data_IF_521375997371
#
_entry.id   IF_521375997371
#
_cell.length_a   1.000
_cell.length_b   1.000
_cell.length_c   1.000
_cell.angle_alpha   90.00
_cell.angle_beta   90.00
_cell.angle_gamma   90.00
#
_symmetry.space_group_name_H-M   'P 1'
#
loop_
_entity.id
_entity.type
_entity.pdbx_description
1 polymer ?
#
# COMPACT_ATOMS: atom_id res chain seq x y z
N UNK A 1 35.16 2.02 -57.45
CA UNK A 1 33.96 1.50 -56.90
C UNK A 1 33.09 3.07 -56.27
N UNK A 2 31.50 2.56 -56.64
CA UNK A 2 30.44 1.78 -55.77
C UNK A 2 30.70 2.34 -54.33
N UNK A 3 29.75 2.51 -53.46
CA UNK A 3 28.35 3.31 -53.72
C UNK A 3 27.86 4.29 -52.56
N UNK A 4 27.23 5.30 -52.97
CA UNK A 4 25.95 5.73 -52.16
C UNK A 4 25.87 6.20 -50.63
N UNK A 5 25.33 7.21 -50.05
CA UNK A 5 24.69 7.16 -49.04
C UNK A 5 23.38 6.66 -49.47
N UNK A 6 22.21 6.47 -48.09
CA UNK A 6 20.78 6.41 -47.41
C UNK A 6 20.74 6.51 -45.93
N UNK A 7 20.43 7.84 -45.79
CA UNK A 7 19.41 8.03 -45.14
C UNK A 7 18.21 6.84 -44.31
N UNK A 8 18.63 7.06 -42.87
CA UNK A 8 17.59 6.30 -42.54
C UNK A 8 16.46 7.17 -41.78
N UNK A 9 15.29 6.86 -42.07
CA UNK A 9 13.98 7.99 -41.87
C UNK A 9 13.65 7.59 -40.43
N UNK A 10 13.20 9.11 -40.04
CA UNK A 10 11.99 9.15 -38.85
C UNK A 10 10.74 8.35 -39.22
N UNK A 11 10.29 7.23 -38.58
CA UNK A 11 9.04 6.83 -38.76
C UNK A 11 7.79 7.61 -37.88
N UNK A 12 7.42 8.41 -37.97
CA UNK A 12 6.12 9.54 -37.57
C UNK A 12 5.22 8.36 -37.89
N UNK A 13 4.38 6.87 -37.26
CA UNK A 13 3.32 6.84 -37.56
C UNK A 13 2.09 7.43 -37.10
N UNK A 14 1.92 9.03 -37.23
CA UNK A 14 0.56 9.40 -37.72
C UNK A 14 -0.87 8.64 -38.32
N UNK A 15 -1.21 7.80 -37.71
CA UNK A 15 -2.89 7.66 -38.35
C UNK A 15 -3.63 8.49 -37.83
N UNK A 16 -4.02 9.49 -38.40
CA UNK A 16 -5.36 9.67 -39.11
C UNK A 16 -5.97 8.80 -39.28
N UNK A 17 -7.25 8.70 -38.83
CA UNK A 17 -8.78 7.88 -39.02
C UNK A 17 -9.62 9.02 -38.16
N UNK A 18 -9.67 10.23 -39.18
CA UNK A 18 -10.96 10.54 -38.70
C UNK A 18 -12.52 10.21 -39.57
N UNK A 19 -13.04 9.40 -39.70
CA UNK A 19 -14.23 8.97 -40.12
C UNK A 19 -15.26 7.87 -39.89
N UNK A 20 -16.21 8.08 -38.88
CA UNK A 20 -17.54 7.88 -38.49
C UNK A 20 -17.55 6.69 -37.06
N UNK A 21 -18.12 7.12 -36.37
CA UNK A 21 -18.75 6.04 -35.33
C UNK A 21 -17.96 5.70 -34.28
N UNK A 22 -18.13 6.31 -33.08
CA UNK A 22 -17.67 5.82 -31.47
C UNK A 22 -16.51 6.42 -31.03
N UNK A 23 -16.66 7.44 -30.09
CA UNK A 23 -15.46 7.59 -29.51
C UNK A 23 -15.09 6.86 -28.39
N UNK A 24 -13.68 6.24 -28.34
CA UNK A 24 -12.73 5.33 -27.82
C UNK A 24 -12.74 6.69 -26.63
N UNK A 25 -12.91 6.16 -25.48
CA UNK A 25 -12.52 7.17 -24.47
C UNK A 25 -11.09 6.79 -23.77
N UNK A 26 -10.15 5.28 -24.05
CA UNK A 26 -9.49 4.52 -23.84
C UNK A 26 -8.21 5.25 -24.91
N UNK A 27 -7.28 5.77 -24.31
CA UNK A 27 -5.97 6.06 -25.07
C UNK A 27 -4.90 4.95 -24.68
N UNK A 28 -4.95 3.84 -25.03
CA UNK A 28 -3.98 2.67 -24.82
C UNK A 28 -2.65 3.36 -25.68
N UNK A 29 -1.40 3.68 -24.57
CA UNK A 29 -0.45 3.96 -25.18
C UNK A 29 0.51 2.68 -25.08
N UNK A 30 0.63 1.96 -26.18
CA UNK A 30 1.61 1.00 -26.31
C UNK A 30 3.07 1.54 -26.46
N UNK A 31 3.91 1.96 -25.38
CA UNK A 31 5.37 2.16 -25.16
C UNK A 31 5.95 1.08 -25.41
N UNK A 32 6.93 0.76 -26.59
CA UNK A 32 7.74 -1.18 -26.97
C UNK A 32 8.39 -0.61 -25.16
N UNK A 33 8.37 -1.63 -24.48
CA UNK A 33 9.37 -2.22 -23.99
C UNK A 33 10.64 -1.61 -23.45
N UNK A 34 10.27 -1.11 -22.48
CA UNK A 34 11.24 -0.67 -20.71
C UNK A 34 10.64 -0.33 -19.48
N UNK A 35 10.21 -0.29 -18.72
CA UNK A 35 10.97 0.31 -17.46
C UNK A 35 12.87 0.42 -17.79
N UNK A 36 12.46 1.63 -18.74
CA UNK A 36 14.38 2.03 -19.20
C UNK A 36 14.97 2.30 -17.98
N UNK A 37 15.61 1.24 -17.70
CA UNK A 37 16.79 1.31 -16.71
C UNK A 37 18.10 2.47 -17.34
N UNK A 38 17.27 3.64 -17.73
CA UNK A 38 18.23 4.46 -18.02
C UNK A 38 18.99 4.92 -16.83
N UNK A 39 19.78 4.33 -16.53
CA UNK A 39 21.12 5.10 -15.84
C UNK A 39 21.71 6.32 -15.76
N UNK A 40 20.71 7.25 -16.71
CA UNK A 40 21.11 8.78 -17.03
C UNK A 40 20.30 9.49 -17.06
N UNK A 41 19.08 10.13 -16.43
CA UNK A 41 18.55 11.28 -16.00
C UNK A 41 18.14 12.15 -15.56
N UNK A 42 19.04 12.99 -15.35
CA UNK A 42 18.84 14.69 -14.48
C UNK A 42 18.49 15.15 -13.31
N UNK A 43 17.89 14.03 -12.51
CA UNK A 43 17.98 13.90 -10.57
C UNK A 43 19.09 13.17 -10.23
N UNK A 44 19.72 14.28 -9.39
CA UNK A 44 21.08 13.65 -8.74
C UNK A 44 20.56 13.07 -7.55
N UNK A 45 20.69 11.98 -7.51
CA UNK A 45 20.17 11.20 -6.72
C UNK A 45 21.64 10.84 -5.74
N UNK A 46 21.82 11.40 -4.39
CA UNK A 46 22.60 10.12 -3.39
C UNK A 46 22.27 8.82 -2.93
N UNK A 47 22.73 8.18 -2.47
CA UNK A 47 22.23 7.40 -1.86
C UNK A 47 23.12 6.64 -0.97
N UNK A 48 22.88 6.31 0.61
CA UNK A 48 23.39 5.90 1.14
C UNK A 48 23.13 4.39 2.23
N UNK A 49 23.80 3.71 2.41
CA UNK A 49 23.85 2.44 3.09
C UNK A 49 24.05 2.35 4.43
N UNK A 50 23.14 1.62 5.29
CA UNK A 50 23.05 1.44 6.51
C UNK A 50 22.79 0.32 6.80
N UNK A 51 23.54 -0.47 7.15
CA UNK A 51 23.85 -1.68 7.93
C UNK A 51 23.53 -1.98 9.12
N UNK A 52 22.30 -2.43 9.76
CA UNK A 52 21.94 -2.54 11.06
C UNK A 52 22.80 -3.19 11.98
N UNK A 53 23.30 -2.47 13.06
CA UNK A 53 24.29 -2.59 14.71
C UNK A 53 23.29 -3.28 15.41
N UNK A 54 22.77 -4.78 15.13
CA UNK A 54 22.01 -5.10 16.19
C UNK A 54 21.95 -6.52 16.76
N UNK A 55 21.72 -6.81 18.02
CA UNK A 55 21.34 -8.62 17.98
C UNK A 55 20.98 -9.41 17.01
N UNK A 56 21.14 -10.76 16.87
CA UNK A 56 20.52 -11.67 15.80
C UNK A 56 19.13 -11.65 15.72
N UNK A 57 17.91 -11.56 14.69
CA UNK A 57 16.75 -11.37 14.96
C UNK A 57 15.91 -9.78 15.69
N UNK A 58 16.82 -8.71 15.54
CA UNK A 58 16.62 -7.81 16.01
C UNK A 58 16.04 -6.68 14.67
N UNK A 59 15.03 -6.42 14.27
CA UNK A 59 13.82 -5.66 13.45
C UNK A 59 14.33 -4.29 14.01
N UNK A 60 14.55 -3.09 13.06
CA UNK A 60 14.47 -2.15 13.17
C UNK A 60 13.34 -1.29 12.03
N UNK A 61 12.22 -0.93 12.80
CA UNK A 61 10.68 -0.69 11.37
C UNK A 61 10.99 1.06 11.26
N UNK A 62 11.18 1.40 10.47
CA UNK A 62 11.60 3.18 9.99
C UNK A 62 9.70 3.01 9.97
N UNK A 63 9.74 4.37 10.79
CA UNK A 63 7.78 5.31 10.74
C UNK A 63 8.25 6.46 10.22
N UNK A 64 9.16 7.33 10.27
CA UNK A 64 9.31 8.78 10.15
C UNK A 64 10.24 9.15 9.84
N UNK A 65 10.33 10.59 9.20
CA UNK A 65 11.68 11.89 9.30
C UNK A 65 11.06 12.66 10.36
N UNK A 66 12.09 12.69 10.98
CA UNK A 66 11.98 13.98 12.03
C UNK A 66 13.29 15.22 11.63
N UNK A 67 13.56 15.88 10.65
CA UNK A 67 14.64 16.43 9.76
C UNK A 67 15.53 15.46 9.54
N UNK A 68 16.82 15.45 9.63
CA UNK A 68 17.79 14.27 9.51
C UNK A 68 17.51 12.58 10.22
N UNK A 69 16.67 13.02 11.29
CA UNK A 69 16.78 11.67 11.80
C UNK A 69 15.43 10.40 11.23
N UNK A 70 15.69 9.46 11.60
CA UNK A 70 14.84 8.55 11.13
C UNK A 70 14.41 8.09 12.77
N UNK A 71 13.23 8.21 12.55
CA UNK A 71 12.79 7.44 14.03
C UNK A 71 11.63 6.15 13.51
N UNK A 72 11.65 5.13 14.74
CA UNK A 72 11.04 3.86 14.03
C UNK A 72 10.89 3.05 15.78
N UNK A 73 10.59 1.72 15.40
CA UNK A 73 9.54 0.95 16.54
C UNK A 73 11.18 -0.47 16.17
N UNK A 74 11.04 -1.15 17.62
CA UNK A 74 12.37 -1.76 17.37
C UNK A 74 11.11 -3.23 17.75
N UNK A 75 11.63 -4.66 17.12
CA UNK A 75 10.93 -5.72 17.00
C UNK A 75 12.12 -6.76 17.11
N UNK A 76 11.41 -8.10 17.26
CA UNK A 76 11.90 -9.21 17.53
C UNK A 76 11.30 -9.78 16.07
N UNK A 77 12.49 -9.87 15.03
CA UNK A 77 12.25 -11.04 13.87
C UNK A 77 11.99 -12.18 14.43
N UNK A 78 12.21 -12.71 15.58
CA UNK A 78 12.29 -14.23 15.57
C UNK A 78 10.83 -14.76 16.79
N UNK A 79 10.47 -13.76 16.97
CA UNK A 79 9.36 -14.11 18.18
C UNK A 79 7.91 -14.18 17.86
N UNK A 80 7.53 -15.48 18.56
CA UNK A 80 6.15 -15.74 18.30
C UNK A 80 5.27 -14.94 19.61
N UNK A 81 3.90 -14.72 19.54
CA UNK A 81 3.61 -13.65 20.75
C UNK A 81 3.60 -14.16 21.93
N UNK A 82 4.37 -13.36 23.31
CA UNK A 82 4.06 -14.24 24.18
C UNK A 82 3.21 -12.81 24.98
N UNK A 83 1.90 -13.29 25.34
CA UNK A 83 1.32 -12.11 26.01
C UNK A 83 1.57 -11.21 26.97
N UNK A 84 2.35 -11.71 27.82
CA UNK A 84 2.47 -10.75 29.24
C UNK A 84 4.32 -10.27 28.75
N UNK A 85 4.60 -10.47 27.56
CA UNK A 85 5.88 -10.10 27.01
C UNK A 85 7.41 -10.47 28.01
N UNK A 86 8.64 -10.03 27.30
CA UNK A 86 9.46 -10.58 28.05
C UNK A 86 10.44 -9.09 28.04
N UNK A 87 11.52 -9.30 29.40
CA UNK A 87 12.04 -8.39 29.71
C UNK A 87 12.93 -7.63 28.52
N UNK A 88 12.83 -8.43 27.55
CA UNK A 88 13.82 -7.69 26.41
C UNK A 88 12.74 -6.98 25.61
N UNK A 89 11.39 -7.59 25.40
CA UNK A 89 10.03 -7.34 24.55
C UNK A 89 9.19 -7.40 25.66
N UNK A 90 9.10 -5.98 26.48
CA UNK A 90 7.93 -6.21 27.24
C UNK A 90 6.52 -6.18 26.19
N UNK A 91 6.28 -5.73 24.75
CA UNK A 91 4.97 -5.54 24.16
C UNK A 91 5.37 -7.00 23.62
N UNK A 92 4.23 -7.77 23.93
CA UNK A 92 3.90 -8.85 23.17
C UNK A 92 4.67 -10.16 23.25
N UNK A 93 6.09 -10.08 23.43
CA UNK A 93 7.42 -10.88 23.55
C UNK A 93 7.92 -10.24 21.98
N UNK A 94 7.57 -9.22 21.51
CA UNK A 94 7.82 -9.24 20.17
C UNK A 94 8.41 -7.51 19.66
N UNK A 95 8.17 -6.40 20.57
CA UNK A 95 8.40 -5.03 20.18
C UNK A 95 8.61 -4.46 21.79
N UNK A 96 9.85 -3.49 21.82
CA UNK A 96 10.32 -2.77 22.48
C UNK A 96 9.18 -1.45 22.87
N UNK A 97 9.10 -1.27 23.71
CA UNK A 97 8.00 0.25 24.11
C UNK A 97 8.57 1.31 23.67
N UNK A 98 9.64 2.32 23.20
CA UNK A 98 10.43 3.00 23.33
C UNK A 98 10.43 3.38 21.76
N UNK A 99 10.43 4.78 21.09
CA UNK A 99 10.51 5.06 19.88
C UNK A 99 12.21 4.89 19.62
N UNK A 100 12.81 4.31 18.88
CA UNK A 100 14.47 4.82 18.44
C UNK A 100 14.68 5.73 17.17
N UNK A 101 15.91 5.80 17.59
CA UNK A 101 16.50 6.54 16.10
C UNK A 101 17.52 5.78 15.62
N UNK A 102 17.57 5.80 13.65
CA UNK A 102 18.29 4.78 13.31
C UNK A 102 19.93 5.58 12.86
N UNK A 103 21.20 5.45 13.58
CA UNK A 103 22.00 6.04 13.13
C UNK A 103 23.04 5.83 11.65
N UNK A 104 23.50 6.60 11.24
CA UNK A 104 24.13 6.57 9.98
C UNK A 104 25.29 5.40 10.05
N UNK A 105 25.76 4.75 11.73
CA UNK A 105 27.16 4.34 11.72
C UNK A 105 25.79 2.56 11.86
N UNK A 106 24.78 2.52 11.58
CA UNK A 106 24.16 1.41 11.70
C UNK A 106 23.21 1.36 13.33
N UNK A 107 24.11 1.92 14.49
CA UNK A 107 23.12 1.84 15.84
C UNK A 107 21.67 2.67 16.02
N UNK A 108 21.17 1.89 16.84
CA UNK A 108 19.81 1.91 17.54
C UNK A 108 19.90 2.66 18.54
N UNK A 109 19.60 3.99 19.04
CA UNK A 109 19.38 4.80 20.41
C UNK A 109 18.32 4.78 20.55
N UNK A 110 17.84 4.47 21.64
CA UNK A 110 16.61 5.08 21.90
C UNK A 110 16.22 6.01 22.75
N UNK A 111 14.78 6.29 22.60
CA UNK A 111 14.32 7.82 23.08
C UNK A 111 13.68 8.21 23.94
N UNK A 112 13.11 9.00 24.71
CA UNK A 112 12.14 9.20 25.80
C UNK A 112 10.87 8.84 25.09
N UNK A 113 10.58 8.76 24.09
CA UNK A 113 9.18 8.78 23.57
C UNK A 113 8.67 7.62 23.00
N UNK A 114 7.54 6.96 24.07
CA UNK A 114 6.67 6.05 23.11
C UNK A 114 5.70 6.22 22.25
N UNK A 115 5.83 5.15 21.48
CA UNK A 115 4.77 5.41 20.68
C UNK A 115 3.82 5.89 20.72
N UNK A 116 2.41 6.24 20.03
CA UNK A 116 1.10 6.55 20.22
C UNK A 116 0.30 5.49 20.40
N UNK A 117 0.61 4.43 19.26
CA UNK A 117 -0.02 3.50 19.54
C UNK A 117 0.69 2.08 18.84
N UNK A 118 0.94 0.93 19.88
CA UNK A 118 1.23 -0.11 19.61
C UNK A 118 0.53 -1.36 19.04
N UNK A 119 1.18 -1.68 17.34
CA UNK A 119 0.75 -2.64 16.96
C UNK A 119 1.54 -3.45 15.65
N UNK A 120 1.17 -4.21 15.89
CA UNK A 120 2.57 -5.58 15.23
C UNK A 120 1.95 -5.59 13.65
N UNK A 121 2.22 -4.34 12.89
CA UNK A 121 1.93 -4.44 11.58
C UNK A 121 1.31 -3.14 11.04
N UNK A 122 1.11 -2.70 11.95
CA UNK A 122 1.65 -0.52 11.52
C UNK A 122 2.52 -0.69 11.33
N UNK A 123 2.99 -0.04 9.76
CA UNK A 123 4.39 0.64 9.76
C UNK A 123 4.12 1.98 9.17
N UNK A 124 3.24 2.69 9.21
CA UNK A 124 2.88 4.57 9.58
C UNK A 124 3.23 4.87 10.63
N UNK A 125 3.83 6.42 10.54
CA UNK A 125 3.90 6.46 11.96
C UNK A 125 2.80 7.73 12.11
N UNK A 126 1.46 7.52 11.45
CA UNK A 126 0.22 8.56 11.39
C UNK A 126 -0.74 7.97 10.61
N UNK A 127 -2.11 7.58 11.52
CA UNK A 127 -3.13 7.03 10.89
C UNK A 127 -4.51 7.12 11.59
N UNK A 128 -5.53 5.95 10.86
CA UNK A 128 -6.49 5.34 12.17
C UNK A 128 -5.96 4.16 12.37
N UNK A 129 -6.74 3.40 13.27
CA UNK A 129 -6.65 2.24 13.69
C UNK A 129 -7.87 1.40 14.38
N UNK A 130 -8.39 0.20 14.62
CA UNK A 130 -8.95 -0.32 15.35
C UNK A 130 -8.67 -0.89 16.30
N UNK A 131 -8.58 -0.21 18.12
CA UNK A 131 -8.14 -1.59 19.23
C UNK A 131 -8.48 -2.60 18.77
N UNK A 132 -7.29 -3.58 18.85
CA UNK A 132 -7.86 -5.08 18.20
C UNK A 132 -6.19 -5.91 18.99
N UNK A 133 -4.93 -4.79 18.77
CA UNK A 133 -3.73 -5.64 20.07
C UNK A 133 -4.13 -6.25 21.59
N UNK A 134 -5.00 -5.52 22.01
CA UNK A 134 -6.06 -5.60 22.82
C UNK A 134 -6.95 -6.75 22.74
N UNK A 135 -7.13 -7.08 21.63
CA UNK A 135 -7.98 -7.97 21.44
C UNK A 135 -7.08 -9.68 22.31
N UNK A 136 -6.18 -9.47 21.79
CA UNK A 136 -4.84 -10.10 23.04
C UNK A 136 -5.12 -9.98 24.28
N UNK A 137 -5.01 -9.01 24.74
CA UNK A 137 -5.33 -8.43 25.96
C UNK A 137 -6.01 -7.86 26.35
N UNK A 138 -7.41 -8.63 27.27
CA UNK A 138 -8.75 -8.85 27.31
C UNK A 138 -8.83 -7.22 27.56
N UNK A 139 -9.48 -5.94 26.69
CA UNK A 139 -10.00 -4.88 26.98
C UNK A 139 -11.01 -4.58 26.73
N UNK A 140 -11.78 -3.25 27.64
CA UNK A 140 -13.11 -2.92 27.65
C UNK A 140 -12.87 -2.25 26.41
N UNK A 141 -12.33 -1.92 25.90
CA UNK A 141 -11.54 -1.36 24.40
C UNK A 141 -12.21 -1.76 22.78
N UNK A 142 -12.64 -3.01 23.19
CA UNK A 142 -12.52 -3.74 21.60
C UNK A 142 -13.59 -3.06 21.02
N UNK A 143 -13.00 -3.26 19.31
CA UNK A 143 -14.10 -2.26 18.24
C UNK A 143 -13.52 -0.34 18.60
N UNK A 144 -12.65 -0.08 19.61
CA UNK A 144 -12.61 1.29 19.47
C UNK A 144 -11.48 1.79 18.29
N UNK A 145 -12.04 3.13 17.72
CA UNK A 145 -11.06 3.69 16.72
C UNK A 145 -10.46 4.56 17.35
N UNK A 146 -9.25 4.60 16.64
CA UNK A 146 -8.35 5.34 17.48
C UNK A 146 -7.37 6.27 15.85
N UNK A 147 -7.71 7.35 16.27
CA UNK A 147 -6.37 8.06 15.18
C UNK A 147 -5.31 8.59 16.29
N UNK A 148 -4.28 8.29 15.55
CA UNK A 148 -2.71 8.58 15.97
C UNK A 148 -1.59 9.20 15.06
N UNK A 149 -0.87 9.77 15.94
CA UNK A 149 0.45 10.51 15.36
C UNK A 149 1.82 10.38 16.41
N UNK A 150 2.63 9.62 16.45
CA UNK A 150 3.55 9.28 16.75
C UNK A 150 4.63 10.26 16.17
N UNK A 151 4.57 10.90 15.42
CA UNK A 151 5.45 11.90 15.52
C UNK A 151 5.05 13.58 16.67
N UNK A 152 3.82 13.85 16.65
CA UNK A 152 3.39 14.53 17.91
C UNK A 152 3.13 13.78 19.28
N UNK A 153 3.02 12.94 19.32
CA UNK A 153 2.46 11.73 20.79
C UNK A 153 1.23 12.13 20.58
N UNK A 154 0.31 12.16 19.69
CA UNK A 154 -1.13 12.39 19.77
C UNK A 154 -1.77 10.88 19.47
N UNK A 155 -2.87 10.51 20.22
CA UNK A 155 -3.57 9.34 20.56
C UNK A 155 -5.19 10.18 20.67
N UNK A 156 -5.98 9.55 19.91
CA UNK A 156 -7.40 10.12 20.10
C UNK A 156 -8.55 8.94 19.37
N UNK A 157 -9.41 8.95 20.43
CA UNK A 157 -10.58 8.35 20.08
C UNK A 157 -11.42 8.30 19.45
N UNK A 158 -11.73 8.36 17.88
CA UNK A 158 -12.72 8.67 16.97
C UNK A 158 -14.06 8.13 17.08
N UNK A 159 -14.43 6.79 17.75
CA UNK A 159 -15.58 6.52 17.75
C UNK A 159 -15.40 4.50 18.07
N UNK A 160 -16.44 4.02 17.58
CA UNK A 160 -16.67 2.77 17.95
C UNK A 160 -16.62 1.68 16.19
N UNK A 161 -16.25 1.03 15.96
CA UNK A 161 -16.36 0.52 14.69
C UNK A 161 -17.64 -0.60 14.74
N UNK A 162 -18.48 -0.47 13.66
CA UNK A 162 -19.40 -1.93 13.77
C UNK A 162 -18.87 -3.02 14.18
N UNK A 163 -20.13 -3.44 15.56
CA UNK A 163 -19.22 -4.82 16.21
C UNK A 163 -19.83 -6.15 15.62
N UNK A 164 -18.87 -7.14 14.82
CA UNK A 164 -19.12 -8.28 14.76
C UNK A 164 -19.95 -9.34 15.56
N UNK A 165 -20.54 -8.81 16.82
CA UNK A 165 -21.23 -9.79 17.40
C UNK A 165 -22.62 -10.82 17.21
N UNK A 166 -23.01 -10.33 16.45
CA UNK A 166 -24.29 -11.30 15.40
C UNK A 166 -23.93 -12.79 15.38
N UNK A 167 -23.89 -13.20 16.02
CA UNK A 167 -23.77 -14.62 15.96
C UNK A 167 -24.36 -15.55 15.27
N UNK A 168 -25.89 -15.16 14.40
CA UNK A 168 -26.67 -15.95 13.89
C UNK A 168 -26.50 -16.40 12.39
N UNK A 169 -25.69 -15.49 11.25
CA UNK A 169 -25.56 -15.89 10.33
C UNK A 169 -24.77 -15.89 8.99
N UNK A 170 -23.03 -15.23 9.51
CA UNK A 170 -22.56 -15.15 8.35
C UNK A 170 -21.58 -16.08 8.24
N UNK A 171 -21.14 -15.65 7.05
CA UNK A 171 -19.75 -16.68 6.45
C UNK A 171 -18.74 -15.52 6.19
N UNK A 172 -17.13 -15.18 5.35
CA UNK A 172 -16.39 -14.95 5.22
C UNK A 172 -16.26 -13.35 5.11
N UNK A 173 -16.02 -12.38 6.24
CA UNK A 173 -15.53 -11.39 6.70
C UNK A 173 -13.81 -10.33 6.46
N UNK A 174 -14.30 -9.79 6.11
CA UNK A 174 -12.96 -8.44 5.30
C UNK A 174 -13.01 -7.51 5.80
N UNK A 175 -12.53 -6.79 7.07
CA UNK A 175 -12.76 -5.67 7.82
C UNK A 175 -11.33 -4.58 6.82
N UNK A 176 -11.69 -3.55 6.58
CA UNK A 176 -10.31 -2.60 6.44
C UNK A 176 -10.66 -1.27 6.78
N UNK A 177 -9.60 -0.38 7.71
CA UNK A 177 -9.56 0.67 8.47
C UNK A 177 -8.16 1.66 7.81
N UNK A 178 -8.94 2.80 7.45
CA UNK A 178 -7.15 3.54 6.63
C UNK A 178 -8.06 4.92 6.92
N UNK A 179 -7.15 6.31 6.67
CA UNK A 179 -7.07 7.37 6.19
C UNK A 179 -7.55 7.17 4.77
N UNK A 180 -8.36 8.27 4.64
CA UNK A 180 -8.72 8.57 3.08
C UNK A 180 -7.81 9.01 2.36
N UNK A 181 -6.62 8.76 1.20
CA UNK A 181 -6.22 9.48 0.83
C UNK A 181 -6.47 10.43 -0.44
N UNK A 182 -5.53 11.44 0.05
CA UNK A 182 -6.14 12.76 -0.47
C UNK A 182 -6.92 13.57 0.26
N UNK A 183 -7.21 13.22 1.30
CA UNK A 183 -8.12 13.89 1.93
C UNK A 183 -7.61 13.23 3.54
N UNK A 184 -6.95 14.08 4.37
CA UNK A 184 -6.17 13.40 5.65
C UNK A 184 -7.56 13.91 6.70
N UNK A 185 -8.01 14.99 6.00
CA UNK A 185 -8.86 15.06 7.50
C UNK A 185 -10.34 13.85 7.87
N UNK A 186 -10.13 12.75 6.88
CA UNK A 186 -10.75 11.97 7.28
C UNK A 186 -10.29 10.71 6.49
N UNK A 187 -11.41 9.28 7.40
CA UNK A 187 -10.82 8.14 7.56
C UNK A 187 -12.03 7.54 7.31
N UNK A 188 -11.98 5.83 7.08
CA UNK A 188 -12.92 5.18 6.62
C UNK A 188 -12.67 3.36 7.23
N UNK A 189 -13.64 2.98 7.69
CA UNK A 189 -13.68 1.60 8.14
C UNK A 189 -14.50 0.86 7.00
N UNK A 190 -14.30 0.21 6.57
CA UNK A 190 -15.69 -1.17 5.94
C UNK A 190 -15.63 -2.14 6.40
N UNK A 191 -16.36 -2.94 6.15
CA UNK A 191 -16.54 -4.02 6.34
C UNK A 191 -17.07 -4.72 5.23
N UNK A 192 -16.38 -5.85 4.49
CA UNK A 192 -16.77 -6.28 3.11
C UNK A 192 -17.35 -7.69 3.92
N UNK A 193 -18.36 -8.74 3.15
CA UNK A 193 -18.88 -9.98 3.55
C UNK A 193 -19.67 -10.14 3.13
N UNK A 194 -20.08 -11.73 3.36
CA UNK A 194 -21.10 -13.03 2.69
C UNK A 194 -21.84 -13.00 3.33
N UNK A 195 -23.19 -12.11 3.08
CA UNK A 195 -24.24 -12.73 3.97
C UNK A 195 -24.74 -14.52 3.34
N UNK A 196 -24.71 -15.11 4.41
CA UNK A 196 -25.21 -16.38 4.22
C UNK A 196 -26.37 -16.17 3.86
N UNK A 197 -27.67 -17.39 3.15
CA UNK A 197 -29.09 -17.83 3.48
C UNK A 197 -28.18 -18.96 4.46
N UNK A 198 -29.57 -18.12 5.70
CA UNK A 198 -29.40 -19.59 6.83
C UNK A 198 -29.60 -20.90 6.06
N UNK A 199 -28.83 -21.96 5.54
CA UNK A 199 -29.27 -22.80 6.00
C UNK A 199 -29.36 -23.48 7.14
N UNK A 200 -30.48 -24.24 8.16
CA UNK A 200 -30.14 -24.93 9.31
C UNK A 200 -29.82 -26.10 8.54
N UNK A 201 -28.16 -26.26 8.74
CA UNK A 201 -27.55 -27.85 8.56
C UNK A 201 -26.99 -27.86 9.90
N UNK A 202 -27.58 -28.82 10.71
CA UNK A 202 -26.71 -29.42 11.85
C UNK A 202 -25.94 -30.25 11.79
N UNK A 203 -24.35 -29.53 12.14
CA UNK A 203 -23.28 -30.13 12.50
C UNK A 203 -22.26 -30.92 11.49
N UNK A 204 -20.99 -30.81 11.41
CA UNK A 204 -19.85 -31.09 10.95
C UNK A 204 -20.06 -31.57 9.15
N UNK A 205 -19.38 -30.97 8.47
CA UNK A 205 -18.92 -31.50 7.09
C UNK A 205 -18.98 -29.72 6.79
N UNK A 206 -17.82 -29.35 5.85
CA UNK A 206 -17.37 -28.89 4.66
C UNK A 206 -18.70 -28.14 3.95
N UNK A 207 -19.25 -27.18 4.83
CA UNK A 207 -20.63 -26.36 4.10
C UNK A 207 -20.27 -25.69 2.76
N UNK A 208 -20.96 -25.88 1.70
CA UNK A 208 -20.64 -25.09 0.50
C UNK A 208 -21.61 -23.59 0.78
N UNK A 209 -20.30 -22.67 1.06
CA UNK A 209 -20.61 -21.04 0.77
C UNK A 209 -20.74 -20.86 -0.69
N UNK A 210 -22.23 -20.96 -0.49
CA UNK A 210 -22.82 -20.23 -1.46
C UNK A 210 -23.45 -18.33 -1.32
N UNK A 211 -23.10 -17.79 -2.12
CA UNK A 211 -23.04 -16.45 -1.89
C UNK A 211 -22.03 -15.20 -2.60
N UNK A 212 -22.71 -14.27 -2.96
CA UNK A 212 -22.02 -13.23 -3.47
C UNK A 212 -21.26 -12.44 -2.10
N UNK A 213 -20.05 -11.96 -2.27
CA UNK A 213 -19.52 -11.06 -1.45
C UNK A 213 -20.08 -9.27 -1.48
N UNK A 214 -20.20 -8.80 -0.90
CA UNK A 214 -20.66 -7.79 -0.59
C UNK A 214 -20.51 -6.54 -0.02
N UNK A 215 -20.48 -5.12 0.06
CA UNK A 215 -19.93 -4.55 1.00
C UNK A 215 -21.28 -4.57 2.23
N UNK A 216 -21.07 -4.51 3.67
CA UNK A 216 -22.08 -4.62 4.32
C UNK A 216 -22.29 -3.60 5.18
N UNK A 217 -21.14 -2.58 5.12
CA UNK A 217 -21.13 -1.43 6.32
C UNK A 217 -19.89 -0.72 5.81
N UNK A 218 -19.61 0.68 5.67
CA UNK A 218 -18.98 1.45 5.74
C UNK A 218 -19.44 2.74 6.63
N UNK A 219 -17.99 3.03 7.43
CA UNK A 219 -18.37 4.52 8.17
C UNK A 219 -17.20 5.61 7.67
N UNK A 220 -17.69 6.27 7.51
CA UNK A 220 -16.48 7.73 7.20
C UNK A 220 -16.45 8.60 8.44
N UNK A 221 -15.15 8.76 8.68
CA UNK A 221 -15.40 9.32 9.81
C UNK A 221 -13.74 10.65 9.67
N UNK A 222 -14.64 11.65 10.29
CA UNK A 222 -13.91 13.20 10.31
C UNK A 222 -12.96 12.99 11.32
N UNK A 223 -11.48 12.65 10.97
CA UNK A 223 -10.89 12.91 12.35
C UNK A 223 -10.67 14.24 12.84
N UNK A 224 -10.44 15.15 12.89
CA UNK A 224 -10.69 16.18 13.55
C UNK A 224 -11.58 17.11 14.28
N UNK A 225 -13.32 16.78 13.60
CA UNK A 225 -14.56 17.19 14.13
C UNK A 225 -15.16 15.90 14.86
N UNK A 226 -15.04 14.48 14.75
CA UNK A 226 -15.83 13.86 15.27
C UNK A 226 -17.22 13.46 13.94
N UNK A 227 -17.30 14.22 13.15
CA UNK A 227 -18.63 13.53 12.41
C UNK A 227 -18.61 11.82 11.54
N UNK A 228 -19.38 11.39 11.20
CA UNK A 228 -19.65 10.12 10.93
C UNK A 228 -20.63 10.10 10.16
N UNK A 229 -20.49 9.38 9.52
CA UNK A 229 -21.37 9.29 7.80
C UNK A 229 -21.48 7.74 7.68
N UNK A 230 -22.49 6.94 7.75
CA UNK A 230 -22.92 5.59 7.55
C UNK A 230 -23.65 5.04 6.47
N UNK A 231 -22.80 4.03 5.74
CA UNK A 231 -23.77 3.23 4.92
C UNK A 231 -24.04 1.92 5.25
N UNK A 232 -25.25 1.57 5.27
CA UNK A 232 -25.68 0.07 6.15
C UNK A 232 -26.39 -0.81 4.38
N UNK A 233 -25.79 -1.64 3.74
CA UNK A 233 -26.57 -2.19 2.85
C UNK A 233 -25.65 -3.37 2.29
N UNK A 234 -26.53 -4.03 1.42
CA UNK A 234 -26.07 -5.26 0.73
C UNK A 234 -26.03 -5.37 -0.69
N UNK A 235 -26.25 -4.24 -1.49
CA UNK A 235 -26.42 -3.57 -2.81
C UNK A 235 -25.48 -3.56 -3.85
N UNK A 236 -24.35 -3.20 -3.41
CA UNK A 236 -22.81 -2.69 -3.46
C UNK A 236 -21.99 -3.66 -3.11
N UNK A 237 -21.66 -4.42 -4.26
CA UNK A 237 -19.92 -5.27 -4.30
C UNK A 237 -19.00 -5.02 -3.66
N UNK A 238 -17.93 -6.33 -2.71
CA UNK A 238 -16.69 -5.20 -2.54
C UNK A 238 -16.08 -4.25 -2.44
N UNK A 239 -16.47 -2.98 -1.44
CA UNK A 239 -15.27 -1.80 -1.58
C UNK A 239 -13.86 -2.38 -1.18
N UNK A 240 -13.12 -2.04 -2.55
CA UNK A 240 -11.48 -2.40 -2.19
C UNK A 240 -10.96 -0.99 -1.71
N UNK A 241 -11.00 0.55 -1.94
CA UNK A 241 -11.08 1.71 -1.20
C UNK A 241 -11.43 2.84 -1.47
N UNK A 242 -11.58 3.63 -0.98
CA UNK A 242 -12.41 5.15 -0.65
C UNK A 242 -11.07 6.03 -0.70
N UNK A 243 -11.18 7.11 -1.68
CA UNK A 243 -10.52 8.00 -2.08
C UNK A 243 -10.82 9.24 -2.19
N UNK A 244 -9.69 10.68 -2.07
CA UNK A 244 -10.49 11.56 -2.23
C UNK A 244 -9.87 11.98 -3.44
N UNK A 245 -10.38 12.78 -4.61
CA UNK A 245 -9.80 13.42 -6.13
C UNK A 245 -10.32 15.45 -5.68
N UNK A 246 -8.67 15.66 -5.95
CA UNK A 246 -8.64 17.25 -6.02
C UNK A 246 -9.32 17.43 -7.29
N UNK A 247 -9.21 17.18 -8.20
CA UNK A 247 -9.94 17.62 -9.27
C UNK A 247 -11.28 17.89 -9.67
N UNK A 248 -11.69 16.81 -9.01
CA UNK A 248 -13.52 17.27 -9.08
C UNK A 248 -14.15 17.43 -7.13
N UNK A 249 -13.29 16.87 -6.38
CA UNK A 249 -13.49 17.61 -5.13
C UNK A 249 -14.52 16.77 -4.46
N UNK A 250 -14.05 15.27 -4.64
CA UNK A 250 -15.12 14.23 -4.61
C UNK A 250 -14.70 12.84 -3.57
N UNK A 251 -15.54 12.50 -3.19
CA UNK A 251 -14.56 11.02 -2.44
C UNK A 251 -15.39 9.89 -3.59
N UNK A 252 -14.37 8.70 -3.57
CA UNK A 252 -14.38 7.98 -4.66
C UNK A 252 -14.66 6.54 -3.86
N UNK A 253 -15.71 5.70 -3.99
CA UNK A 253 -15.14 4.45 -3.61
C UNK A 253 -15.17 3.35 -4.65
N UNK A 254 -14.05 2.17 -4.91
CA UNK A 254 -14.23 1.57 -6.11
C UNK A 254 -14.54 0.01 -5.82
N UNK A 255 -15.02 -0.28 -6.13
CA UNK A 255 -15.60 -1.89 -5.95
C UNK A 255 -14.54 -2.76 -6.54
N UNK A 256 -14.46 -4.17 -6.50
CA UNK A 256 -13.46 -5.15 -6.90
C UNK A 256 -13.51 -5.61 -8.51
N UNK A 257 -14.51 -4.93 -9.10
CA UNK A 257 -14.72 -4.99 -10.52
C UNK A 257 -14.49 -3.43 -11.14
N UNK A 258 -14.11 -2.80 -10.49
CA UNK A 258 -13.74 -1.58 -11.05
C UNK A 258 -14.78 -0.34 -11.59
N UNK A 259 -15.66 -0.71 -10.70
CA UNK A 259 -17.16 0.15 -10.45
C UNK A 259 -16.68 1.56 -9.75
N UNK A 260 -16.61 2.46 -10.12
CA UNK A 260 -16.66 3.78 -9.35
C UNK A 260 -17.77 4.61 -8.98
N UNK A 261 -17.95 4.60 -7.41
CA UNK A 261 -19.23 5.22 -7.01
C UNK A 261 -18.46 6.50 -6.57
N UNK A 262 -19.38 7.91 -7.00
CA UNK A 262 -19.31 8.96 -5.93
C UNK A 262 -19.76 8.73 -4.39
N UNK A 263 -19.34 9.19 -3.26
CA UNK A 263 -20.12 8.76 -1.79
C UNK A 263 -20.28 9.94 -1.29
N UNK A 264 -21.34 10.17 -1.40
CA UNK A 264 -21.99 11.45 -0.48
C UNK A 264 -22.30 11.41 1.00
N UNK A 265 -21.82 12.30 1.45
CA UNK A 265 -21.86 12.57 3.12
C UNK A 265 -23.03 13.41 3.23
N UNK A 266 -24.21 12.97 3.43
CA UNK A 266 -25.36 13.98 3.94
C UNK A 266 -26.26 13.25 4.73
N UNK A 267 -26.49 14.05 6.10
CA UNK A 267 -27.50 13.69 7.59
C UNK A 267 -26.82 12.43 7.86
N UNK A 268 -25.19 12.87 8.18
CA UNK A 268 -24.95 11.07 8.64
C UNK A 268 -24.98 10.21 7.93
N UNK A 269 -25.38 10.05 6.87
CA UNK A 269 -25.84 8.84 5.62
C UNK A 269 -24.69 9.08 4.92
N UNK A 270 -23.38 7.97 4.33
CA UNK A 270 -23.03 7.70 3.11
C UNK A 270 -23.95 7.00 2.00
N UNK A 271 -23.96 7.56 0.93
CA UNK A 271 -24.74 7.02 -0.28
C UNK A 271 -23.80 6.98 -1.31
N UNK A 272 -23.59 5.81 -2.24
CA UNK A 272 -23.52 5.56 -3.22
C UNK A 272 -23.86 5.97 -4.43
N UNK A 273 -23.10 6.73 -5.08
CA UNK A 273 -24.00 7.13 -6.87
C UNK A 273 -22.87 6.62 -7.57
N UNK A 274 -23.43 5.63 -8.87
CA UNK A 274 -22.56 5.28 -9.65
C UNK A 274 -22.17 6.41 -10.38
N UNK A 275 -20.77 6.25 -11.20
CA UNK A 275 -20.61 7.30 -12.07
C UNK A 275 -19.90 6.67 -12.79
N UNK A 276 -19.07 5.87 -12.85
CA UNK A 276 -18.42 4.99 -14.32
C UNK A 276 -17.93 3.82 -13.78
N UNK A 277 -17.64 3.19 -14.69
CA UNK A 277 -16.94 1.91 -14.59
C UNK A 277 -15.72 1.86 -15.11
N UNK A 278 -14.54 1.63 -14.41
CA UNK A 278 -12.98 1.77 -15.16
C UNK A 278 -12.49 -0.14 -15.25
N UNK A 279 -12.40 -0.25 -16.43
CA UNK A 279 -12.17 -1.79 -17.18
C UNK A 279 -10.18 -2.09 -16.16
N UNK A 280 -10.37 -2.49 -15.57
CA UNK A 280 -9.15 -3.11 -14.81
C UNK A 280 -8.50 -4.23 -15.26
N UNK A 281 -9.17 -4.19 -16.78
CA UNK A 281 -7.62 -5.25 -17.52
C UNK A 281 -7.34 -6.44 -16.89
N UNK A 282 -8.28 -7.16 -16.26
CA UNK A 282 -7.72 -8.48 -15.72
C UNK A 282 -6.97 -8.65 -14.65
N UNK A 283 -6.86 -7.42 -14.10
CA UNK A 283 -6.77 -7.03 -12.34
C UNK A 283 -7.59 -7.92 -11.86
N UNK A 284 -7.02 -9.09 -10.86
CA UNK A 284 -7.55 -10.23 -9.75
C UNK A 284 -8.65 -9.20 -9.37
N UNK A 285 -7.75 -8.44 -8.75
CA UNK A 285 -9.45 -7.42 -7.91
C UNK A 285 -8.40 -6.14 -7.26
N UNK A 286 -9.26 -4.95 -6.95
CA UNK A 286 -8.70 -3.68 -5.98
C UNK A 286 -8.64 -4.79 -4.74
N UNK A 287 -7.35 -4.86 -4.22
CA UNK A 287 -7.43 -5.35 -3.16
C UNK A 287 -6.40 -4.27 -1.96
N UNK A 288 -6.63 -4.37 -0.47
CA UNK A 288 -5.81 -3.47 0.27
C UNK A 288 -4.97 -2.88 -0.18
N UNK A 289 -4.49 -1.66 -0.47
CA UNK A 289 -2.91 -1.02 -1.31
C UNK A 289 -2.92 -0.84 -2.51
N UNK A 290 -4.26 -1.42 -3.16
CA UNK A 290 -3.62 -1.04 -4.82
C UNK A 290 -4.22 0.15 -5.05
N UNK A 291 -5.06 0.97 -4.31
CA UNK A 291 -5.73 1.87 -4.93
C UNK A 291 -5.23 3.29 -4.59
N UNK A 292 -4.77 4.54 -5.12
CA UNK A 292 -4.12 5.77 -4.27
C UNK A 292 -4.52 6.50 -5.32
N UNK A 293 -4.32 7.63 -4.77
CA UNK A 293 -4.33 8.94 -5.39
C UNK A 293 -3.08 9.83 -6.03
N UNK A 294 -3.06 10.34 -7.18
CA UNK A 294 -1.55 11.16 -7.30
C UNK A 294 -1.38 12.64 -6.87
N UNK A 295 -0.43 13.51 -7.06
CA UNK A 295 -0.79 14.80 -6.89
C UNK A 295 -1.72 15.23 -7.78
N UNK A 296 -2.23 15.21 -8.86
CA UNK A 296 -3.18 16.01 -9.86
C UNK A 296 -4.32 15.80 -9.22
N UNK A 297 -4.70 14.42 -8.24
CA UNK A 297 -6.04 14.09 -8.22
C UNK A 297 -6.40 12.78 -8.99
N UNK A 298 -5.46 12.42 -9.91
CA UNK A 298 -6.04 11.24 -10.37
C UNK A 298 -5.70 9.99 -10.26
N UNK A 299 -7.12 9.08 -9.90
CA UNK A 299 -7.28 7.47 -9.39
C UNK A 299 -5.78 6.80 -9.77
N UNK A 300 -5.25 6.01 -8.65
CA UNK A 300 -4.36 5.12 -9.37
C UNK A 300 -5.09 3.80 -8.88
N UNK A 301 -4.97 2.44 -9.67
CA UNK A 301 -5.08 1.48 -9.35
C UNK A 301 -3.31 0.34 -10.06
N UNK A 302 -3.28 0.03 -8.66
CA UNK A 302 -1.69 -0.62 -9.20
C UNK A 302 -1.96 -2.37 -8.95
N UNK A 303 -1.49 -2.84 -9.79
CA UNK A 303 -1.13 -4.85 -9.75
C UNK A 303 -0.22 -4.99 -8.80
N UNK A 304 -0.91 -5.45 -7.93
CA UNK A 304 -0.03 -5.70 -6.65
C UNK A 304 0.16 -7.57 -6.56
N UNK A 305 -0.68 -8.32 -6.84
CA UNK A 305 -0.43 -9.93 -6.66
C UNK A 305 -0.20 -10.24 -7.88
N UNK A 306 0.63 -9.30 -9.01
CA UNK A 306 1.40 -10.15 -9.94
C UNK A 306 0.98 -10.86 -10.75
N UNK A 307 -0.46 -10.64 -11.17
CA UNK A 307 -1.23 -11.05 -12.30
C UNK A 307 -1.43 -10.45 -13.47
N UNK A 308 -1.20 -10.56 -14.68
CA UNK A 308 -1.19 -9.62 -16.01
C UNK A 308 -0.72 -8.72 -16.38
N UNK A 309 -1.03 -8.21 -17.16
CA UNK A 309 -0.15 -7.23 -18.42
C UNK A 309 -0.18 -6.25 -17.99
N UNK A 310 -1.33 -5.58 -17.07
CA UNK A 310 -0.99 -3.93 -16.56
C UNK A 310 -0.52 -4.04 -15.85
N UNK A 311 0.61 -2.81 -15.41
CA UNK A 311 1.36 -2.84 -13.94
C UNK A 311 0.25 -1.44 -13.38
N UNK A 312 -0.35 -0.63 -14.06
CA UNK A 312 -1.00 0.38 -13.22
C UNK A 312 -1.49 1.14 -14.06
N UNK A 313 -2.90 1.55 -13.93
CA UNK A 313 -4.26 2.27 -14.27
C UNK A 313 -4.16 3.59 -13.81
N UNK A 314 -3.87 4.91 -14.41
CA UNK A 314 -3.85 5.86 -14.16
C UNK A 314 -5.36 6.44 -15.13
N UNK A 315 -6.42 6.78 -13.97
CA UNK A 315 -7.92 7.05 -14.29
C UNK A 315 -8.36 8.37 -13.97
N UNK A 316 -8.85 9.59 -14.84
CA UNK A 316 -9.01 11.45 -14.97
C UNK A 316 -10.51 11.39 -14.19
N UNK A 317 -11.30 11.20 -13.19
CA UNK A 317 -12.09 11.41 -12.78
C UNK A 317 -13.26 12.62 -13.58
N UNK A 318 -12.63 13.43 -13.42
CA UNK A 318 -13.22 14.43 -14.84
C UNK A 318 -13.27 14.28 -16.15
N UNK A 319 -12.77 13.91 -16.78
CA UNK A 319 -12.40 13.77 -18.24
C UNK A 319 -12.46 12.07 -18.16
N UNK A 320 -13.28 11.28 -17.47
CA UNK A 320 -13.17 9.77 -17.89
C UNK A 320 -12.07 9.30 -18.45
N UNK A 321 -10.97 9.87 -18.71
CA UNK A 321 -9.89 9.19 -19.42
C UNK A 321 -8.85 8.10 -18.63
N UNK A 322 -8.89 7.25 -19.04
CA UNK A 322 -7.68 6.21 -18.63
C UNK A 322 -6.80 5.54 -19.52
N UNK A 323 -5.36 6.08 -18.61
CA UNK A 323 -4.51 5.53 -18.98
C UNK A 323 -3.59 4.05 -19.13
N UNK A 324 -2.78 3.55 -19.39
CA UNK A 324 -2.45 2.02 -18.70
C UNK A 324 -1.10 2.18 -18.76
N UNK A 325 -0.36 1.96 -18.15
CA UNK A 325 1.29 1.20 -18.05
C UNK A 325 1.17 -0.21 -17.77
N UNK A 326 1.30 -0.57 -19.01
CA UNK A 326 1.75 -2.19 -18.86
C UNK A 326 2.91 -3.23 -17.88
N UNK A 327 3.38 -3.62 -18.38
CA UNK A 327 4.55 -4.66 -17.63
C UNK A 327 5.71 -5.60 -18.86
N UNK A 328 4.90 -4.89 -20.29
CA UNK A 328 5.68 -5.68 -21.16
C UNK A 328 5.58 -6.86 -21.47
N UNK A 329 7.02 -7.77 -21.49
CA UNK A 329 6.69 -9.29 -21.69
C UNK A 329 7.38 -9.96 -20.19
N UNK A 330 7.48 -8.74 -19.23
CA UNK A 330 7.96 -9.52 -18.04
C UNK A 330 7.16 -9.21 -17.12
N UNK A 331 6.31 -10.40 -17.14
CA UNK A 331 4.71 -10.62 -16.15
C UNK A 331 5.21 -10.52 -14.79
N UNK A 332 6.05 -10.13 -14.04
CA UNK A 332 6.86 -10.38 -12.83
C UNK A 332 7.15 -8.95 -11.97
N UNK A 333 7.08 -8.13 -12.68
CA UNK A 333 7.07 -6.50 -12.15
C UNK A 333 5.89 -6.01 -11.65
N UNK A 334 6.06 -5.68 -10.34
CA UNK A 334 5.25 -4.95 -9.43
C UNK A 334 5.55 -3.83 -8.50
N UNK A 335 4.60 -3.34 -8.20
CA UNK A 335 4.85 -2.21 -7.46
C UNK A 335 4.69 -2.01 -5.77
N UNK A 336 5.37 -2.11 -5.12
CA UNK A 336 5.46 -2.55 -3.77
C UNK A 336 5.44 -1.62 -2.50
N UNK A 337 5.35 -0.21 -3.65
CA UNK A 337 5.03 1.16 -2.72
C UNK A 337 4.50 2.69 -3.40
N UNK A 338 3.76 3.16 -3.16
CA UNK A 338 3.87 4.78 -3.72
C UNK A 338 3.67 5.22 -2.63
N UNK A 339 4.18 6.93 -3.18
CA UNK A 339 4.50 7.78 -1.80
C UNK A 339 3.90 8.78 -3.23
N UNK A 340 2.34 9.44 -2.98
CA UNK A 340 1.95 10.54 -3.63
C UNK A 340 3.02 11.50 -3.44
N UNK A 341 3.92 12.17 -2.09
CA UNK A 341 4.62 13.14 -2.12
C UNK A 341 5.90 12.91 -3.44
N UNK A 342 6.09 13.74 -4.42
CA UNK A 342 6.55 13.64 -5.41
C UNK A 342 6.99 12.63 -6.32
N UNK A 343 5.21 11.76 -6.65
CA UNK A 343 4.51 10.29 -7.23
C UNK A 343 5.70 9.66 -7.47
N UNK A 344 6.13 9.13 -6.49
CA UNK A 344 7.89 8.17 -5.42
C UNK A 344 6.99 6.69 -6.13
N UNK A 345 7.65 5.72 -6.62
CA UNK A 345 7.19 4.14 -6.79
C UNK A 345 8.30 3.49 -6.40
N UNK A 346 8.89 2.35 -5.45
CA UNK A 346 9.23 1.27 -5.38
C UNK A 346 8.96 0.08 -6.28
N UNK A 347 9.80 -0.41 -7.08
CA UNK A 347 9.31 -1.32 -7.70
C UNK A 347 10.42 -2.77 -7.23
N UNK A 348 9.18 -3.77 -7.55
CA UNK A 348 9.88 -5.48 -7.17
C UNK A 348 10.02 -6.41 -8.85
N UNK A 349 10.74 -6.69 -9.09
CA UNK A 349 10.94 -7.44 -10.31
C UNK A 349 11.50 -8.84 -9.89
N UNK A 350 10.70 -9.39 -10.28
CA UNK A 350 11.73 -10.79 -10.16
C UNK A 350 12.36 -11.74 -11.07
N UNK A 351 13.96 -11.42 -11.39
CA UNK A 351 14.57 -12.26 -11.93
C UNK A 351 14.50 -13.83 -12.45
N UNK A 352 15.49 -14.06 -13.37
CA UNK A 352 15.57 -15.37 -13.66
C UNK A 352 16.20 -16.57 -12.69
N UNK A 353 16.33 -16.08 -11.71
CA UNK A 353 17.01 -17.00 -10.67
C UNK A 353 16.05 -17.05 -9.38
N UNK A 354 14.97 -16.57 -9.23
CA UNK A 354 13.99 -16.66 -8.34
C UNK A 354 14.52 -15.10 -7.90
N UNK A 355 15.24 -14.42 -7.72
CA UNK A 355 15.20 -13.62 -6.72
C UNK A 355 14.63 -11.95 -7.18
N UNK A 356 14.47 -10.85 -6.26
CA UNK A 356 13.57 -10.02 -6.44
C UNK A 356 15.07 -8.68 -6.90
N UNK A 357 14.75 -8.00 -7.63
CA UNK A 357 15.09 -6.66 -8.02
C UNK A 357 14.66 -5.61 -7.58
N UNK A 358 15.11 -4.72 -7.14
CA UNK A 358 14.38 -3.20 -6.51
C UNK A 358 14.40 -2.50 -7.54
N UNK A 359 13.67 -1.09 -7.72
CA UNK A 359 13.88 -0.17 -8.29
C UNK A 359 13.23 1.25 -7.70
N UNK A 360 13.82 2.45 -7.51
CA UNK A 360 13.11 3.44 -7.68
C UNK A 360 12.75 4.34 -8.46
N UNK A 361 11.46 4.91 -8.64
CA UNK A 361 11.03 5.72 -9.61
C UNK A 361 9.88 6.65 -9.39
N UNK A 362 9.49 7.55 -10.68
CA UNK A 362 8.42 8.18 -10.13
C UNK A 362 7.47 7.88 -11.64
N UNK A 363 6.50 7.45 -10.75
CA UNK A 363 4.79 7.85 -11.82
C UNK A 363 4.85 8.85 -12.57
N UNK A 364 4.69 8.68 -14.13
CA UNK A 364 4.65 10.06 -14.89
C UNK A 364 3.22 9.81 -15.71
N UNK A 365 2.85 10.58 -16.08
CA UNK A 365 1.56 10.60 -17.21
C UNK A 365 1.07 9.49 -18.05
N UNK A 366 2.43 8.56 -18.36
CA UNK A 366 1.86 7.24 -19.05
C UNK A 366 3.23 6.43 -19.06
N UNK A 367 3.91 6.23 -18.05
CA UNK A 367 5.40 5.54 -17.84
C UNK A 367 5.58 5.42 -16.42
N UNK A 368 6.85 4.76 -16.24
CA UNK A 368 7.62 4.98 -14.72
C UNK A 368 9.03 5.48 -14.98
N UNK A 369 9.63 6.69 -14.84
CA UNK A 369 10.49 6.63 -14.79
C UNK A 369 11.40 6.18 -13.67
N UNK A 370 12.08 5.59 -14.20
CA UNK A 370 13.20 5.15 -13.12
C UNK A 370 14.33 5.64 -13.07
N UNK A 371 14.91 5.61 -11.51
CA UNK A 371 16.07 6.44 -11.12
C UNK A 371 17.21 5.56 -11.10
N UNK A 372 16.79 4.62 -9.89
CA UNK A 372 17.80 3.71 -9.91
C UNK A 372 17.81 2.27 -9.58
N UNK A 373 18.52 1.16 -9.38
CA UNK A 373 18.32 0.05 -8.93
C UNK A 373 19.15 0.00 -7.75
N UNK A 374 18.21 -0.26 -6.64
CA UNK A 374 19.02 -0.89 -4.88
C UNK A 374 19.62 -2.10 -4.92
N UNK A 375 20.80 -2.38 -4.91
CA UNK A 375 22.00 -3.23 -4.88
C UNK A 375 21.81 -3.50 -3.69
N UNK A 376 21.94 -4.67 -3.07
CA UNK A 376 22.27 -5.27 -1.46
C UNK A 376 23.59 -6.12 -1.81
N UNK A 377 24.47 -5.93 -1.35
CA UNK A 377 25.31 -7.25 -1.02
C UNK A 377 24.77 -7.96 -0.37
N UNK A 378 24.88 -9.60 -1.25
CA UNK A 378 24.58 -10.57 -0.69
C UNK A 378 25.21 -11.81 -0.43
N UNK A 379 25.57 -13.06 -0.10
CA UNK A 379 26.30 -14.25 -0.31
C UNK A 379 25.53 -15.22 -1.50
N UNK A 380 26.27 -16.07 -1.82
CA UNK A 380 25.53 -16.54 -3.04
C UNK A 380 24.03 -17.67 -2.19
N UNK A 381 23.88 -17.83 -1.22
CA UNK A 381 23.06 -18.81 -0.59
C UNK A 381 22.08 -17.46 -0.28
N UNK A 382 21.90 -16.67 -0.26
CA UNK A 382 21.10 -15.43 0.34
C UNK A 382 19.92 -14.66 -0.39
N UNK A 383 18.81 -14.68 -0.28
CA UNK A 383 18.21 -13.60 -1.20
C UNK A 383 17.99 -12.38 -0.22
N UNK A 384 17.63 -11.33 -0.88
CA UNK A 384 16.99 -9.99 -0.91
C UNK A 384 15.72 -9.60 -0.83
N UNK A 385 14.92 -9.48 -0.12
CA UNK A 385 13.39 -8.80 -0.93
C UNK A 385 13.07 -7.32 0.04
N UNK A 386 12.27 -6.67 -0.54
CA UNK A 386 11.42 -5.19 -0.10
C UNK A 386 11.10 -6.18 1.27
N UNK A 387 11.29 -5.32 2.68
CA UNK A 387 10.51 -4.99 3.74
C UNK A 387 9.67 -3.54 4.07
N UNK A 388 9.77 -2.35 4.33
CA UNK A 388 9.23 -1.41 4.07
C UNK A 388 9.88 -0.28 3.69
N UNK A 389 9.10 0.68 3.17
CA UNK A 389 9.73 2.30 2.77
C UNK A 389 9.01 3.33 3.36
N UNK A 390 9.56 4.01 4.05
CA UNK A 390 8.85 5.65 4.25
C UNK A 390 9.72 6.96 3.85
N UNK A 391 8.79 8.03 3.40
CA UNK A 391 9.26 9.14 2.56
C UNK A 391 8.56 9.99 3.63
N UNK A 392 9.91 10.96 3.51
CA UNK A 392 9.90 12.38 4.49
C UNK A 392 8.80 13.16 3.85
N UNK A 393 8.37 14.30 4.51
CA UNK A 393 6.88 15.27 4.42
C UNK A 393 7.09 16.34 3.14
N UNK A 394 8.32 16.30 3.13
CA UNK A 394 8.51 16.77 1.70
C UNK A 394 9.47 16.14 0.69
N UNK A 395 9.20 14.75 0.58
CA UNK A 395 9.36 14.05 -0.36
C UNK A 395 10.89 14.42 -1.05
N UNK A 396 11.87 14.73 -0.18
CA UNK A 396 13.44 14.89 -0.50
C UNK A 396 13.95 13.42 -0.23
N UNK A 397 13.85 12.88 0.64
CA UNK A 397 14.07 11.50 1.74
C UNK A 397 13.51 10.53 0.98
N UNK A 398 13.62 9.34 1.05
CA UNK A 398 13.28 8.30 1.23
C UNK A 398 14.24 7.28 2.20
N UNK A 399 13.55 6.40 2.85
CA UNK A 399 14.48 5.28 3.23
C UNK A 399 13.64 3.82 3.01
N UNK A 400 14.03 2.56 2.50
CA UNK A 400 14.10 1.78 2.02
C UNK A 400 14.59 0.40 2.63
N UNK A 401 13.69 -0.08 3.40
CA UNK A 401 13.98 -1.31 4.07
C UNK A 401 13.77 -2.61 3.23
N UNK A 402 15.26 -3.37 3.45
CA UNK A 402 15.34 -4.57 2.71
C UNK A 402 16.07 -5.82 3.56
N UNK A 403 14.87 -7.05 3.60
CA UNK A 403 15.77 -8.16 4.50
C UNK A 403 16.23 -8.89 3.32
N UNK A 404 17.79 -9.16 4.16
CA UNK A 404 18.62 -10.05 3.51
C UNK A 404 18.48 -11.42 4.38
N UNK A 405 18.26 -12.46 4.11
CA UNK A 405 17.92 -13.91 4.07
C UNK A 405 17.81 -15.19 3.94
N UNK A 406 18.82 -16.13 4.64
CA UNK A 406 19.18 -17.35 4.11
C UNK A 406 18.49 -18.52 4.87
N UNK A 407 18.20 -19.27 4.09
CA UNK A 407 16.88 -20.62 4.50
C UNK A 407 18.12 -21.20 5.29
N UNK A 408 17.17 -21.70 6.79
CA UNK A 408 18.25 -22.48 7.29
C UNK A 408 17.76 -23.72 7.54
N UNK A 409 18.85 -24.45 7.42
CA UNK A 409 18.63 -26.07 7.25
C UNK A 409 17.46 -26.66 8.45
N UNK A 410 16.88 -27.48 8.58
CA UNK A 410 15.55 -28.08 9.18
C UNK A 410 15.57 -27.90 10.74
N UNK A 411 14.93 -26.97 11.40
CA UNK A 411 14.70 -26.65 12.29
C UNK A 411 15.89 -25.46 12.71
N UNK A 412 16.70 -25.24 12.29
CA UNK A 412 17.23 -23.12 12.88
C UNK A 412 16.32 -22.37 12.09
N UNK A 413 16.72 -21.38 13.33
CA UNK A 413 15.79 -20.47 12.83
C UNK A 413 16.71 -19.44 11.33
N UNK A 414 15.38 -18.96 10.63
CA UNK A 414 16.04 -18.54 9.65
C UNK A 414 17.06 -17.48 9.53
N UNK A 415 18.37 -16.99 8.88
CA UNK A 415 19.32 -16.07 9.40
C UNK A 415 18.59 -15.13 8.72
N UNK A 416 18.11 -13.83 9.62
CA UNK A 416 17.88 -12.57 8.89
C UNK A 416 18.59 -11.02 9.39
N UNK A 417 18.93 -10.32 7.83
CA UNK A 417 19.23 -8.87 8.49
C UNK A 417 18.85 -8.16 7.56
N UNK A 418 18.72 -6.83 8.23
CA UNK A 418 17.98 -5.75 7.36
C UNK A 418 19.07 -4.78 6.83
N UNK A 419 19.11 -3.85 5.75
CA UNK A 419 19.60 -3.78 5.16
C UNK A 419 18.76 -2.26 4.85
N UNK A 420 19.44 -0.77 4.89
CA UNK A 420 18.76 0.24 4.89
C UNK A 420 19.13 1.30 3.77
N UNK A 421 18.63 1.47 2.87
CA UNK A 421 19.04 2.70 1.55
C UNK A 421 18.11 3.77 2.25
N UNK A 422 19.44 4.75 2.30
CA UNK A 422 18.56 6.44 2.45
C UNK A 422 18.77 6.58 0.67
N UNK A 423 17.76 7.65 0.53
CA UNK A 423 18.21 7.97 -1.39
C UNK A 423 17.30 10.08 -0.30
N UNK A 424 18.84 10.55 -1.32
CA UNK A 424 18.23 11.43 -1.28
C UNK A 424 17.78 12.48 -2.50
N UNK A 425 16.69 13.09 -2.91
CA UNK A 425 16.64 13.49 -4.66
C UNK A 425 16.93 14.97 -4.38
N UNK A 426 18.27 15.14 -5.33
CA UNK A 426 18.22 16.66 -5.36
C UNK A 426 17.95 17.42 -6.51
#
# INVERSE_FOLDING_TARGET
MKKRKISLIVVAIAILTMGIGGCSKEKTVIVGTNVQDNKNTGVNISEETINLKADDNTDYVPRYFDGDKIYGTVMSSAGRIVKDGTEEYPILGIMKKNLYTLESDGSIKVTDREPAFYNFGIRESKGIVVDNINDMIESDNIHDIYYYDDKIGEKRKLGKTYSLNNKESIGRREGKTQMIQGQSEFAYTILNGRQNEVRESKMDVEGKVSGEDKLLNLQILGVNNGEKYEYKGTDILPIGDIIYSKITDKFYAIDKKGKLYNVEMKDSEAKFIEVDNIDIKGLDSTNKGSVSVNNNGEILIFNIPDYGQVLTIIYNPKTKKTTYINKDADESTRIRAYFTDGNKVILEKRNSDDNYEMYVGELKDNYIKIYTKLEVEKDEEEYAGFSNAIMSDDGKKMIVSQCVCKDGNEGLKQYKRSVYKILTFN
#
